data_IF_493999292198
#
_entry.id   IF_493999292198
#
_cell.length_a   1.000
_cell.length_b   1.000
_cell.length_c   1.000
_cell.angle_alpha   90.00
_cell.angle_beta   90.00
_cell.angle_gamma   90.00
#
_symmetry.space_group_name_H-M   'P 1'
#
loop_
_entity.id
_entity.type
_entity.pdbx_description
1 polymer ?
#
# COMPACT_ATOMS: atom_id res chain seq x y z
N UNK A 1 7.32 0.00 7.22
CA UNK A 1 7.99 -1.35 6.84
C UNK A 1 9.20 -1.91 7.96
N UNK A 2 9.09 -0.38 8.75
CA UNK A 2 10.26 -0.78 9.86
C UNK A 2 9.36 -1.28 11.37
N UNK A 3 8.31 -0.71 11.52
CA UNK A 3 7.27 -1.43 12.89
C UNK A 3 7.05 -2.67 12.52
N UNK A 4 6.69 -3.14 11.52
CA UNK A 4 6.05 -4.60 10.57
C UNK A 4 7.25 -5.58 11.10
N UNK A 5 8.78 -4.95 10.80
CA UNK A 5 9.53 -5.79 10.89
C UNK A 5 10.16 -6.08 12.62
N UNK A 6 9.99 -5.00 13.01
CA UNK A 6 9.69 -4.53 14.78
C UNK A 6 8.93 -6.35 15.09
N UNK A 7 7.42 -5.84 14.80
CA UNK A 7 6.82 -7.20 15.59
C UNK A 7 6.76 -8.34 15.16
N UNK A 8 7.74 -9.02 13.63
CA UNK A 8 8.47 -10.07 13.64
C UNK A 8 8.62 -10.22 14.39
N UNK A 9 9.94 -9.90 14.36
CA UNK A 9 10.94 -9.89 15.51
C UNK A 9 9.95 -10.07 17.27
N UNK A 10 9.70 -9.44 17.18
CA UNK A 10 8.57 -9.62 18.81
C UNK A 10 8.31 -10.66 18.40
N UNK A 11 7.40 -11.42 17.83
CA UNK A 11 6.59 -12.81 17.53
C UNK A 11 8.10 -13.59 17.59
N UNK A 12 8.67 -14.01 16.83
CA UNK A 12 10.32 -15.05 17.08
C UNK A 12 10.94 -14.97 17.93
N UNK A 13 11.16 -14.05 19.01
CA UNK A 13 11.66 -13.72 20.21
C UNK A 13 10.44 -14.57 21.20
N UNK A 14 8.97 -14.27 20.94
CA UNK A 14 8.39 -14.69 22.00
C UNK A 14 7.83 -16.35 21.58
N UNK A 15 8.29 -16.50 20.42
CA UNK A 15 7.93 -18.07 19.89
C UNK A 15 9.01 -18.81 20.83
N UNK A 16 10.28 -18.43 20.84
CA UNK A 16 11.53 -19.24 20.91
C UNK A 16 11.58 -19.07 22.97
N UNK A 17 11.56 -17.67 23.27
CA UNK A 17 11.84 -17.54 24.52
C UNK A 17 10.38 -17.62 25.27
N UNK A 18 9.27 -17.50 25.03
CA UNK A 18 8.09 -17.62 25.57
C UNK A 18 8.39 -16.47 26.28
N UNK A 19 8.01 -15.24 26.46
CA UNK A 19 8.31 -13.78 26.92
C UNK A 19 6.84 -13.48 26.68
N UNK A 20 6.31 -13.09 27.92
CA UNK A 20 5.45 -12.15 27.38
C UNK A 20 5.62 -10.81 27.86
N UNK A 21 4.73 -9.61 26.91
CA UNK A 21 4.88 -8.65 26.43
C UNK A 21 3.70 -8.07 27.11
N UNK A 22 3.04 -8.27 27.86
CA UNK A 22 1.77 -7.80 28.45
C UNK A 22 1.97 -6.26 29.03
N UNK A 23 2.26 -5.60 28.64
CA UNK A 23 2.19 -3.66 28.91
C UNK A 23 1.74 -3.00 27.67
N UNK A 24 1.16 -1.88 28.61
CA UNK A 24 0.47 -0.50 27.81
C UNK A 24 1.20 -0.61 26.68
N UNK A 25 2.51 -0.27 26.38
CA UNK A 25 3.38 -0.16 25.11
C UNK A 25 2.77 -0.94 24.32
N UNK A 26 2.85 -2.35 24.76
CA UNK A 26 2.22 -3.16 23.13
C UNK A 26 0.93 -3.33 23.06
N UNK A 27 -0.18 -2.53 23.64
CA UNK A 27 -1.46 -1.94 23.04
C UNK A 27 -1.05 -1.08 22.17
N UNK A 28 -0.09 -0.16 22.62
CA UNK A 28 -0.27 1.37 22.09
C UNK A 28 0.77 1.19 20.23
N UNK A 29 1.63 -0.03 20.41
CA UNK A 29 1.75 -0.02 18.97
C UNK A 29 1.25 -1.43 18.54
N UNK A 30 0.18 -1.78 19.03
CA UNK A 30 -1.00 -2.88 18.38
C UNK A 30 -1.85 -1.57 17.51
N UNK A 31 -2.13 -0.47 18.05
CA UNK A 31 -2.74 0.13 18.39
C UNK A 31 -2.09 1.22 16.82
N UNK A 32 -0.85 1.87 16.91
CA UNK A 32 -0.10 2.60 16.03
C UNK A 32 -0.30 1.47 14.45
N UNK A 33 -0.07 0.16 14.77
CA UNK A 33 -0.12 -0.72 13.21
C UNK A 33 -1.03 -0.79 13.16
N UNK A 34 -2.12 -0.50 13.84
CA UNK A 34 -3.57 -0.58 12.54
C UNK A 34 -3.89 0.67 11.83
N UNK A 35 -3.53 1.59 12.50
CA UNK A 35 -3.84 3.08 12.26
C UNK A 35 -2.58 3.56 10.92
N UNK A 36 -1.44 2.46 11.03
CA UNK A 36 -0.57 3.00 9.62
C UNK A 36 -1.68 2.12 9.15
N UNK A 37 -1.96 0.98 9.11
CA UNK A 37 -2.43 0.24 7.92
C UNK A 37 -3.60 0.99 7.55
N UNK A 38 -4.59 1.42 8.07
CA UNK A 38 -5.62 2.63 8.20
C UNK A 38 -4.98 3.52 7.00
N UNK A 39 -4.06 4.22 7.94
CA UNK A 39 -3.52 5.49 6.63
C UNK A 39 -2.87 5.44 5.23
N UNK A 40 -1.98 4.20 5.14
CA UNK A 40 -1.87 3.65 3.79
C UNK A 40 -2.80 3.27 2.84
N UNK A 41 -3.96 2.29 3.33
CA UNK A 41 -5.48 2.57 2.45
C UNK A 41 -6.40 3.80 2.23
N UNK A 42 -6.23 4.76 2.89
CA UNK A 42 -6.77 6.23 3.15
C UNK A 42 -5.92 6.70 1.98
N UNK A 43 -4.27 6.80 2.41
CA UNK A 43 -3.37 7.35 1.15
C UNK A 43 -3.91 6.83 -0.45
N UNK A 44 -4.24 5.90 -0.69
CA UNK A 44 -4.86 5.23 -2.39
C UNK A 44 -6.27 5.85 -2.39
N UNK A 45 -6.97 6.16 -1.62
CA UNK A 45 -8.12 7.07 -1.79
C UNK A 45 -7.84 8.45 -1.69
N UNK A 46 -6.89 9.27 -1.17
CA UNK A 46 -5.95 10.43 -1.14
C UNK A 46 -5.87 11.13 -2.67
N UNK A 47 -4.91 9.93 -3.36
CA UNK A 47 -3.96 9.51 -4.31
C UNK A 47 -5.49 9.56 -5.76
N UNK A 48 -6.48 8.79 -5.70
CA UNK A 48 -7.46 8.48 -6.27
C UNK A 48 -8.31 10.03 -6.77
N UNK A 49 -8.40 10.73 -5.08
CA UNK A 49 -9.31 11.58 -5.41
C UNK A 49 -8.67 13.01 -6.16
N UNK A 50 -7.08 13.38 -5.98
CA UNK A 50 -6.08 14.11 -6.50
C UNK A 50 -6.31 13.97 -8.07
N UNK A 51 -6.42 12.82 -8.60
CA UNK A 51 -6.44 12.63 -9.73
C UNK A 51 -8.23 12.50 -10.47
N UNK A 52 -8.60 12.45 -9.95
CA UNK A 52 -10.87 12.53 -9.79
C UNK A 52 -10.47 14.70 -10.42
N UNK A 53 -9.68 15.18 -9.13
CA UNK A 53 -9.57 16.45 -9.18
C UNK A 53 -8.90 17.01 -10.18
N UNK A 54 -7.53 16.56 -10.80
CA UNK A 54 -7.01 16.93 -11.98
C UNK A 54 -8.16 16.89 -13.27
N UNK A 55 -8.94 15.37 -13.56
CA UNK A 55 -9.74 14.79 -15.02
C UNK A 55 -10.47 15.73 -15.11
N UNK A 56 -11.36 15.47 -13.77
CA UNK A 56 -13.35 15.92 -13.94
C UNK A 56 -13.47 17.63 -13.74
N UNK A 57 -12.21 17.89 -12.49
CA UNK A 57 -12.31 19.19 -12.09
C UNK A 57 -11.77 20.50 -13.30
N UNK A 58 -10.83 19.84 -14.04
CA UNK A 58 -9.68 20.67 -14.85
C UNK A 58 -10.02 22.12 -14.36
N UNK A 59 -11.54 22.54 -14.49
CA UNK A 59 -11.50 24.16 -14.80
C UNK A 59 -11.32 24.68 -13.08
N UNK A 60 -11.24 24.12 -12.19
CA UNK A 60 -11.19 24.69 -10.70
C UNK A 60 -9.69 24.78 -10.07
N UNK A 61 -8.94 26.07 -10.60
CA UNK A 61 -7.89 26.09 -10.44
C UNK A 61 -7.14 25.86 -8.78
N UNK A 62 -7.99 26.22 -7.66
CA UNK A 62 -7.66 26.11 -6.31
C UNK A 62 -7.58 24.65 -6.12
N UNK A 63 -8.15 23.69 -6.48
CA UNK A 63 -8.19 22.34 -5.83
C UNK A 63 -6.87 21.58 -6.96
N UNK A 64 -6.42 22.02 -7.39
CA UNK A 64 -4.97 21.94 -8.23
C UNK A 64 -4.04 22.24 -7.55
N UNK A 65 -4.03 22.89 -6.56
CA UNK A 65 -3.08 23.73 -5.88
C UNK A 65 -2.07 22.95 -4.95
N UNK A 66 -0.75 22.74 -4.88
CA UNK A 66 -0.02 21.81 -4.64
C UNK A 66 -0.03 21.62 -3.13
N UNK A 67 -0.38 23.21 -2.19
CA UNK A 67 -1.10 23.36 -1.15
C UNK A 67 -2.11 22.66 -0.68
N UNK A 68 -3.18 22.44 -1.24
CA UNK A 68 -4.11 22.07 -1.03
C UNK A 68 -4.14 20.22 -0.39
N UNK A 69 -2.83 19.75 -1.38
CA UNK A 69 -2.91 18.77 -1.01
C UNK A 69 -1.67 18.31 0.43
N UNK A 70 -0.85 19.24 0.20
CA UNK A 70 0.16 19.06 1.30
C UNK A 70 -1.11 19.27 3.18
N UNK A 71 -2.10 19.61 2.88
CA UNK A 71 -3.03 20.24 4.17
C UNK A 71 -3.72 19.02 3.95
N UNK A 72 -4.38 18.45 2.86
CA UNK A 72 -5.04 17.35 3.04
C UNK A 72 -3.98 15.76 3.53
N UNK A 73 -2.88 15.27 2.89
CA UNK A 73 -2.11 14.49 3.75
C UNK A 73 -2.33 14.36 5.79
N UNK A 74 -1.84 15.33 5.95
CA UNK A 74 -2.07 15.20 7.75
C UNK A 74 -3.83 15.21 8.51
N UNK A 75 -4.55 15.97 7.63
CA UNK A 75 -5.42 15.61 7.94
C UNK A 75 -6.33 14.65 7.76
N UNK A 76 -5.63 13.04 6.48
CA UNK A 76 -6.34 12.01 6.44
C UNK A 76 -5.49 11.15 7.24
N UNK A 77 -4.28 11.42 7.92
CA UNK A 77 -3.62 10.79 8.75
C UNK A 77 -4.66 11.17 10.22
N UNK A 78 -4.97 12.11 10.61
CA UNK A 78 -5.42 12.48 12.00
C UNK A 78 -7.22 11.92 11.94
N UNK A 79 -7.46 11.85 10.70
CA UNK A 79 -9.13 11.22 10.51
C UNK A 79 -8.63 9.42 10.53
N UNK A 80 -7.48 8.99 9.82
CA UNK A 80 -7.76 7.60 10.11
C UNK A 80 -7.13 7.28 11.89
N UNK A 81 -6.20 7.85 12.41
CA UNK A 81 -6.56 7.85 13.60
C UNK A 81 -7.39 8.25 14.92
N UNK A 82 -8.24 9.24 14.27
CA UNK A 82 -9.55 9.19 15.39
C UNK A 82 -10.45 8.29 14.49
N UNK A 83 -10.34 7.99 13.58
CA UNK A 83 -11.36 6.45 13.11
C UNK A 83 -11.57 4.94 14.21
N UNK A 84 -9.70 4.76 14.32
CA UNK A 84 -9.76 3.73 15.02
C UNK A 84 -9.68 3.91 16.35
N UNK A 85 -9.29 5.19 16.85
CA UNK A 85 -8.95 5.30 18.46
C UNK A 85 -10.37 4.71 19.39
N UNK A 86 -11.88 4.41 18.96
CA UNK A 86 -12.30 3.05 19.91
C UNK A 86 -12.16 2.02 19.95
N UNK A 87 -11.22 1.67 19.63
CA UNK A 87 -10.46 0.31 19.58
C UNK A 87 -9.74 0.70 20.80
N UNK A 88 -9.19 1.62 20.79
CA UNK A 88 -8.69 1.97 22.44
C UNK A 88 -9.49 2.39 23.58
N UNK A 89 -10.24 2.95 23.12
CA UNK A 89 -11.04 3.29 24.14
C UNK A 89 -12.52 2.58 24.71
N UNK A 90 -12.86 1.55 23.58
CA UNK A 90 -13.30 0.03 24.44
C UNK A 90 -12.21 -0.86 24.86
N UNK A 91 -10.93 -0.98 25.35
CA UNK A 91 -10.29 -1.75 25.39
C UNK A 91 -10.04 -2.63 24.88
N UNK A 92 -9.92 -2.59 23.52
CA UNK A 92 -10.57 -4.62 23.01
C UNK A 92 -8.99 -4.56 22.38
N UNK A 93 -8.05 -4.30 22.39
CA UNK A 93 -6.89 -4.45 22.16
C UNK A 93 -5.88 -5.11 23.07
N UNK A 94 -5.32 -6.31 23.23
CA UNK A 94 -4.91 -7.00 24.24
C UNK A 94 -4.05 -8.03 23.61
N UNK A 95 -2.93 -8.04 24.37
CA UNK A 95 -2.10 -9.38 24.26
C UNK A 95 -2.40 -10.76 24.10
N UNK A 96 -1.70 -10.97 22.86
CA UNK A 96 -2.99 -12.32 22.43
C UNK A 96 -1.23 -13.83 22.40
N UNK A 97 -1.63 -14.80 23.74
CA UNK A 97 -0.47 -15.09 24.48
C UNK A 97 -0.17 -16.14 23.13
N UNK A 98 -0.63 -16.58 22.39
CA UNK A 98 -0.55 -17.67 20.91
C UNK A 98 0.75 -17.03 19.52
N UNK A 99 0.04 -16.00 20.06
CA UNK A 99 0.71 -15.05 18.82
C UNK A 99 2.56 -14.00 19.42
N UNK A 100 2.52 -14.02 20.94
CA UNK A 100 3.40 -12.90 21.61
C UNK A 100 3.44 -11.55 20.79
N UNK A 101 2.75 -11.09 20.80
CA UNK A 101 1.78 -9.62 20.21
C UNK A 101 0.27 -8.68 20.52
N UNK A 102 -0.13 -7.77 20.89
CA UNK A 102 -0.64 -7.21 21.16
C UNK A 102 -1.97 -6.91 20.01
N UNK A 103 -2.67 -7.31 19.65
CA UNK A 103 -3.93 -7.02 18.79
C UNK A 103 -5.42 -7.10 18.94
N UNK A 104 -6.16 -6.85 18.09
CA UNK A 104 -8.17 -7.28 18.16
C UNK A 104 -8.27 -8.33 17.70
N UNK A 105 -8.72 -9.07 19.17
CA UNK A 105 -8.76 -10.76 18.75
C UNK A 105 -9.67 -10.50 17.95
N UNK A 106 -9.95 -11.72 16.67
CA UNK A 106 -10.81 -11.80 15.79
C UNK A 106 -12.50 -12.45 16.12
N UNK A 107 -12.27 -13.22 17.57
CA UNK A 107 -13.73 -13.44 18.44
C UNK A 107 -14.37 -12.25 18.64
N UNK A 108 -13.81 -10.96 19.01
CA UNK A 108 -14.80 -10.05 18.97
C UNK A 108 -15.42 -9.77 17.82
N UNK A 109 -16.64 -9.69 17.14
CA UNK A 109 -17.10 -9.62 15.93
C UNK A 109 -17.26 -7.80 15.76
N UNK A 110 -17.69 -7.11 16.90
CA UNK A 110 -17.83 -6.09 17.07
C UNK A 110 -16.53 -5.21 16.72
N UNK A 111 -15.32 -5.48 17.17
CA UNK A 111 -14.25 -4.74 16.63
C UNK A 111 -13.93 -5.32 15.77
N UNK A 112 -13.89 -6.60 14.58
CA UNK A 112 -13.81 -7.25 13.50
C UNK A 112 -14.30 -6.49 12.61
N UNK A 113 -15.50 -6.08 12.55
CA UNK A 113 -16.41 -5.54 11.86
C UNK A 113 -16.06 -3.77 11.52
N UNK A 114 -15.69 -3.75 12.94
CA UNK A 114 -15.10 -2.02 13.13
C UNK A 114 -13.92 -1.78 12.08
N UNK A 115 -12.85 -2.85 12.38
CA UNK A 115 -11.74 -2.68 11.55
C UNK A 115 -11.92 -2.76 10.17
N UNK A 116 -12.63 -4.22 9.90
CA UNK A 116 -13.27 -4.49 8.11
C UNK A 116 -13.97 -2.58 7.94
N UNK A 117 -14.47 -2.33 8.56
CA UNK A 117 -15.26 -1.45 7.81
C UNK A 117 -14.63 0.18 7.42
N UNK A 118 -13.60 0.44 8.62
CA UNK A 118 -12.78 1.53 9.05
C UNK A 118 -11.26 1.54 7.90
N UNK A 119 -10.93 -0.04 7.94
CA UNK A 119 -9.96 -0.50 7.01
C UNK A 119 -9.58 -0.23 5.73
N UNK A 120 -11.43 -1.19 5.34
CA UNK A 120 -11.01 -1.83 4.27
C UNK A 120 -12.38 -1.29 3.30
N UNK A 121 -13.63 -1.33 4.00
CA UNK A 121 -15.19 -1.13 3.17
C UNK A 121 -14.92 0.63 2.87
N UNK A 122 -14.55 1.11 3.92
CA UNK A 122 -14.62 2.59 3.52
C UNK A 122 -13.66 3.10 2.29
N UNK A 123 -12.42 2.47 2.06
CA UNK A 123 -11.16 2.87 1.17
C UNK A 123 -11.74 2.31 -0.46
N UNK A 124 -11.71 1.04 -0.26
CA UNK A 124 -12.81 0.73 -1.10
C UNK A 124 -13.63 1.14 -1.87
N UNK A 125 -14.65 1.62 -1.07
CA UNK A 125 -16.30 2.00 -1.44
C UNK A 125 -15.32 3.45 -2.34
N UNK A 126 -14.47 4.39 -1.76
CA UNK A 126 -14.65 5.59 -1.80
C UNK A 126 -13.88 5.26 -2.91
N UNK A 127 -12.66 4.32 -3.68
CA UNK A 127 -11.96 4.26 -4.74
C UNK A 127 -12.85 3.73 -5.69
N UNK A 128 -13.64 2.83 -5.60
CA UNK A 128 -14.96 2.01 -6.56
C UNK A 128 -15.65 3.51 -7.19
N UNK A 129 -16.26 4.62 -6.25
CA UNK A 129 -16.70 5.73 -6.87
C UNK A 129 -15.91 6.51 -7.33
N UNK A 130 -15.08 7.34 -6.80
CA UNK A 130 -14.27 7.62 -7.68
C UNK A 130 -14.06 7.44 -8.99
N UNK A 131 -13.47 6.26 -9.23
CA UNK A 131 -13.23 5.54 -10.60
C UNK A 131 -14.37 5.56 -11.41
N UNK A 132 -15.44 5.11 -10.84
CA UNK A 132 -16.98 5.04 -11.71
C UNK A 132 -17.49 6.81 -12.07
N UNK A 133 -17.16 7.79 -11.31
CA UNK A 133 -16.96 8.93 -12.00
C UNK A 133 -16.19 9.54 -13.06
N UNK A 134 -15.13 9.32 -12.79
CA UNK A 134 -13.36 9.44 -13.55
C UNK A 134 -13.82 8.87 -15.08
N UNK A 135 -14.00 7.43 -15.28
CA UNK A 135 -14.67 6.92 -16.32
C UNK A 135 -15.59 6.96 -16.87
N UNK A 136 -17.17 7.33 -16.63
CA UNK A 136 -18.15 8.19 -16.90
C UNK A 136 -17.92 9.36 -17.87
N UNK A 137 -17.07 10.31 -16.95
CA UNK A 137 -16.60 11.82 -17.41
C UNK A 137 -15.83 11.39 -19.00
N UNK A 138 -14.76 10.14 -18.80
CA UNK A 138 -13.95 10.51 -19.93
C UNK A 138 -14.44 9.44 -21.11
N UNK A 139 -15.44 8.66 -20.60
CA UNK A 139 -17.09 7.83 -21.46
C UNK A 139 -17.79 9.28 -22.20
N UNK A 140 -18.10 10.28 -21.74
CA UNK A 140 -18.74 11.09 -22.14
C UNK A 140 -17.51 12.15 -23.46
N UNK A 141 -16.59 12.48 -22.46
CA UNK A 141 -15.47 12.95 -23.33
C UNK A 141 -14.82 12.54 -24.50
N UNK A 142 -15.14 10.74 -24.35
CA UNK A 142 -14.34 10.44 -25.80
C UNK A 142 -14.75 10.81 -27.22
N UNK A 143 -16.28 11.05 -27.12
CA UNK A 143 -16.98 11.33 -28.06
C UNK A 143 -17.04 12.39 -29.01
N UNK A 144 -16.70 13.82 -28.39
CA UNK A 144 -15.88 14.67 -28.85
C UNK A 144 -14.88 15.60 -29.31
N UNK A 145 -13.77 14.52 -29.15
CA UNK A 145 -12.61 15.29 -28.51
C UNK A 145 -11.11 14.97 -29.51
N UNK A 146 -10.69 16.41 -29.74
CA UNK A 146 -9.29 16.14 -30.94
C UNK A 146 -8.26 15.92 -30.52
N UNK A 147 -7.41 14.84 -31.39
CA UNK A 147 -6.22 14.48 -31.16
C UNK A 147 -5.19 14.91 -30.10
N UNK A 148 -5.24 15.78 -29.79
CA UNK A 148 -4.58 16.53 -28.33
C UNK A 148 -4.79 15.85 -27.15
N UNK A 149 -5.98 15.81 -27.07
CA UNK A 149 -6.82 15.79 -25.82
C UNK A 149 -6.47 13.78 -25.74
N UNK A 150 -6.56 13.13 -27.36
CA UNK A 150 -6.36 11.63 -27.08
C UNK A 150 -5.48 11.10 -26.61
N UNK A 151 -4.14 12.56 -26.57
CA UNK A 151 -2.63 11.91 -25.90
C UNK A 151 -2.53 12.12 -24.50
N UNK A 152 -3.84 13.06 -23.85
CA UNK A 152 -3.30 13.17 -22.94
C UNK A 152 -4.79 11.68 -21.78
N UNK A 153 -5.60 11.77 -22.38
CA UNK A 153 -6.23 10.66 -21.90
C UNK A 153 -5.40 9.60 -22.11
N UNK A 154 -4.56 8.76 -22.80
CA UNK A 154 -4.01 7.72 -22.98
C UNK A 154 -3.12 7.58 -21.73
N UNK A 155 -2.29 8.59 -21.45
CA UNK A 155 -1.10 9.00 -20.42
C UNK A 155 -2.11 8.77 -18.94
N UNK A 156 -3.47 9.77 -18.81
CA UNK A 156 -4.65 9.04 -17.46
C UNK A 156 -4.64 7.90 -17.78
N UNK A 157 -5.38 6.65 -18.55
CA UNK A 157 -5.78 5.81 -18.62
C UNK A 157 -4.64 4.43 -18.42
N UNK A 158 -3.28 4.67 -18.61
CA UNK A 158 -2.18 4.41 -17.88
C UNK A 158 -2.41 4.27 -16.65
N UNK A 159 -2.51 5.39 -15.80
CA UNK A 159 -2.43 6.30 -14.77
C UNK A 159 -3.43 5.20 -14.14
N UNK A 160 -4.73 5.37 -14.62
CA UNK A 160 -6.02 4.44 -13.94
C UNK A 160 -5.68 3.00 -13.71
N UNK A 161 -5.42 2.14 -14.62
CA UNK A 161 -4.63 1.04 -14.82
C UNK A 161 -4.23 0.50 -13.88
N UNK A 162 -3.13 1.48 -14.08
CA UNK A 162 -1.69 1.25 -12.56
C UNK A 162 -2.81 0.77 -11.01
N UNK A 163 -3.38 1.98 -10.81
CA UNK A 163 -4.18 1.90 -9.59
C UNK A 163 -5.09 0.82 -9.69
N UNK A 164 -6.02 0.42 -10.82
CA UNK A 164 -6.56 -0.96 -10.79
C UNK A 164 -5.74 -1.92 -10.43
N UNK A 165 -5.13 -2.23 -10.95
CA UNK A 165 -3.53 -2.99 -10.79
C UNK A 165 -3.29 -3.23 -9.58
N UNK A 166 -3.49 -1.77 -8.62
CA UNK A 166 -2.98 -2.05 -7.41
C UNK A 166 -4.05 -2.39 -6.21
N UNK A 167 -5.28 -2.34 -6.87
CA UNK A 167 -6.57 -2.85 -5.70
C UNK A 167 -6.28 -4.32 -5.90
N UNK A 168 -6.51 -4.70 -7.28
CA UNK A 168 -6.58 -6.17 -7.34
C UNK A 168 -5.47 -6.86 -7.07
N UNK A 169 -4.19 -6.27 -6.33
CA UNK A 169 -3.37 -6.82 -5.88
C UNK A 169 -4.03 -7.15 -4.59
N UNK A 170 -4.08 -5.96 -3.96
CA UNK A 170 -4.58 -5.91 -2.25
C UNK A 170 -5.83 -6.50 -2.51
N UNK A 171 -6.70 -6.89 -3.14
CA UNK A 171 -8.12 -7.39 -2.81
C UNK A 171 -7.25 -8.87 -2.74
N UNK A 172 -6.51 -9.19 -3.90
CA UNK A 172 -6.23 -10.86 -3.90
C UNK A 172 -5.44 -11.37 -2.68
N UNK A 173 -4.64 -10.39 -1.75
CA UNK A 173 -3.57 -10.38 -0.67
C UNK A 173 -4.75 -10.41 0.33
N UNK A 174 -5.76 -9.95 0.19
CA UNK A 174 -6.31 -10.02 1.27
C UNK A 174 -7.45 -11.13 1.44
N UNK A 175 -7.84 -12.11 0.19
CA UNK A 175 -8.40 -13.06 0.11
C UNK A 175 -8.22 -14.90 1.02
N UNK A 176 -7.13 -14.65 1.46
CA UNK A 176 -6.73 -15.72 2.29
C UNK A 176 -7.14 -15.50 3.55
N UNK A 177 -7.21 -14.09 4.41
CA UNK A 177 -7.61 -13.91 5.95
C UNK A 177 -8.77 -13.79 5.85
N UNK A 178 -9.76 -13.15 4.58
CA UNK A 178 -11.36 -13.87 4.61
C UNK A 178 -11.84 -14.80 4.88
N UNK A 179 -11.10 -15.67 3.97
CA UNK A 179 -11.40 -17.09 3.80
C UNK A 179 -11.45 -17.89 5.39
N UNK A 180 -10.13 -17.54 5.77
CA UNK A 180 -9.93 -17.83 7.17
C UNK A 180 -10.89 -17.22 8.33
N UNK A 181 -11.39 -15.96 7.95
CA UNK A 181 -12.50 -15.14 8.82
C UNK A 181 -13.60 -15.99 8.83
N UNK A 182 -13.97 -16.46 7.68
CA UNK A 182 -15.44 -17.42 7.41
C UNK A 182 -15.21 -18.27 8.08
N UNK A 183 -14.08 -19.18 7.74
CA UNK A 183 -14.25 -20.40 8.86
C UNK A 183 -13.99 -20.16 9.90
N UNK A 184 -13.77 -19.21 10.72
CA UNK A 184 -13.79 -18.93 11.93
C UNK A 184 -15.25 -18.60 12.58
N UNK A 185 -15.85 -18.15 11.40
CA UNK A 185 -17.69 -17.49 11.56
C UNK A 185 -18.35 -19.04 10.96
N UNK A 186 -17.88 -19.70 10.76
CA UNK A 186 -18.93 -21.08 10.52
C UNK A 186 -18.28 -22.11 11.51
N UNK A 187 -16.90 -22.29 11.98
CA UNK A 187 -16.75 -23.33 12.61
C UNK A 187 -16.49 -22.69 14.23
N UNK A 188 -16.73 -21.62 14.73
CA UNK A 188 -16.67 -20.71 15.92
C UNK A 188 -14.93 -20.99 16.53
N UNK A 189 -13.85 -21.52 15.84
CA UNK A 189 -12.57 -22.03 16.37
C UNK A 189 -11.60 -21.22 15.15
N UNK A 190 -10.69 -20.29 16.39
CA UNK A 190 -9.99 -19.56 15.35
C UNK A 190 -8.64 -20.50 15.31
N UNK A 191 -8.17 -20.41 14.23
CA UNK A 191 -6.69 -20.93 13.49
C UNK A 191 -5.74 -20.43 13.88
N UNK A 192 -4.78 -20.70 14.35
CA UNK A 192 -3.68 -20.42 14.95
C UNK A 192 -3.04 -20.06 13.93
N UNK A 193 -3.44 -19.71 12.23
CA UNK A 193 -2.56 -18.93 11.15
C UNK A 193 -3.37 -17.75 10.24
N UNK A 194 -4.42 -17.37 11.35
CA UNK A 194 -5.32 -16.37 10.75
C UNK A 194 -4.64 -14.92 10.61
N UNK A 195 -3.70 -14.73 11.88
CA UNK A 195 -2.93 -13.54 12.12
C UNK A 195 -1.52 -13.65 11.44
N UNK A 196 -0.96 -14.71 11.15
CA UNK A 196 0.07 -15.31 10.45
C UNK A 196 0.40 -14.69 8.61
N UNK A 197 -1.22 -15.11 8.45
CA UNK A 197 -1.64 -15.45 6.94
C UNK A 197 -1.32 -13.65 7.00
N UNK A 198 -2.43 -13.23 7.75
CA UNK A 198 -2.94 -11.52 7.62
C UNK A 198 -1.91 -10.73 7.16
N UNK A 199 -0.35 -10.87 8.43
CA UNK A 199 0.87 -9.93 8.21
C UNK A 199 1.77 -10.57 7.20
N UNK A 200 1.89 -11.29 6.91
CA UNK A 200 2.41 -12.43 5.98
C UNK A 200 1.50 -11.15 4.30
N UNK A 201 0.74 -10.95 4.51
CA UNK A 201 -0.04 -10.54 3.15
C UNK A 201 0.08 -9.22 3.09
N UNK A 202 -0.01 -8.87 4.21
CA UNK A 202 0.22 -6.85 4.40
C UNK A 202 2.24 -6.86 3.93
N UNK A 203 2.67 -7.38 4.17
CA UNK A 203 4.16 -7.49 3.91
C UNK A 203 4.57 -7.38 2.58
N UNK A 204 4.17 -8.87 1.93
CA UNK A 204 4.17 -8.92 0.56
C UNK A 204 3.61 -8.05 -0.36
N UNK A 205 2.28 -7.85 0.04
CA UNK A 205 1.46 -6.66 -0.09
C UNK A 205 2.34 -5.51 -0.75
N UNK A 206 2.84 -4.50 0.86
CA UNK A 206 3.60 -3.51 1.04
C UNK A 206 5.21 -3.45 0.02
N UNK A 207 5.55 -4.80 -0.10
CA UNK A 207 6.76 -5.21 -1.15
C UNK A 207 6.41 -4.61 -2.77
N UNK A 208 5.51 -5.45 -3.07
CA UNK A 208 5.04 -5.38 -4.25
C UNK A 208 4.40 -3.65 -4.72
N UNK A 209 3.46 -3.24 -3.52
CA UNK A 209 3.42 -1.93 -4.08
C UNK A 209 4.77 -0.67 -4.66
N UNK A 210 5.84 -1.22 -3.35
CA UNK A 210 6.93 -0.60 -3.36
C UNK A 210 7.56 -0.51 -4.41
N UNK A 211 8.04 -1.89 -4.99
CA UNK A 211 8.66 -2.07 -6.37
C UNK A 211 7.40 -1.57 -7.87
N UNK A 212 6.24 -1.63 -7.27
CA UNK A 212 5.33 -1.45 -8.49
C UNK A 212 5.77 0.26 -8.83
N UNK A 213 5.37 1.22 -7.56
CA UNK A 213 5.91 2.54 -7.45
C UNK A 213 7.17 2.90 -8.88
N UNK A 214 8.07 2.38 -8.19
CA UNK A 214 9.42 2.11 -8.76
C UNK A 214 9.66 1.97 -9.96
N UNK A 215 8.82 1.00 -10.39
CA UNK A 215 8.59 0.55 -12.19
C UNK A 215 7.55 1.40 -12.86
N UNK A 216 6.92 1.85 -12.00
CA UNK A 216 5.31 2.75 -12.52
C UNK A 216 5.96 4.56 -12.95
N UNK A 217 6.77 4.64 -11.96
CA UNK A 217 6.94 6.11 -12.28
C UNK A 217 7.88 6.29 -13.37
N UNK A 218 7.94 6.62 -14.38
CA UNK A 218 8.44 7.36 -15.74
C UNK A 218 9.92 7.52 -15.14
N UNK A 219 9.75 9.07 -13.94
CA UNK A 219 11.00 9.60 -14.09
C UNK A 219 12.14 8.49 -13.04
N UNK A 220 11.53 7.68 -12.06
CA UNK A 220 12.02 6.66 -11.39
C UNK A 220 12.83 5.75 -12.08
N UNK A 221 12.03 5.48 -12.83
CA UNK A 221 12.66 4.20 -14.13
C UNK A 221 13.73 4.79 -14.62
N UNK A 222 13.77 6.10 -15.20
CA UNK A 222 15.04 6.93 -15.61
C UNK A 222 15.87 6.60 -15.00
N UNK A 223 15.42 7.04 -14.03
CA UNK A 223 16.71 7.74 -12.61
C UNK A 223 17.49 6.19 -12.33
N UNK A 224 17.13 5.39 -12.25
CA UNK A 224 17.23 3.37 -11.64
C UNK A 224 17.83 2.71 -12.60
N UNK A 225 16.97 2.74 -14.07
CA UNK A 225 17.34 2.08 -15.13
C UNK A 225 19.32 3.30 -15.41
N UNK A 226 19.31 4.50 -15.65
CA UNK A 226 20.79 5.57 -15.66
C UNK A 226 21.49 4.63 -14.58
N UNK A 227 20.88 4.61 -13.17
CA UNK A 227 22.32 4.73 -12.19
C UNK A 227 22.52 2.67 -12.27
N UNK A 228 21.71 2.25 -12.94
CA UNK A 228 22.09 0.96 -13.08
C UNK A 228 22.65 0.76 -14.56
N UNK A 229 22.75 1.23 -15.31
CA UNK A 229 23.55 1.38 -16.43
C UNK A 229 25.09 1.65 -16.12
N UNK A 230 24.94 2.78 -15.07
CA UNK A 230 26.17 3.49 -15.06
C UNK A 230 27.20 2.55 -13.79
N UNK A 231 26.95 1.81 -13.20
CA UNK A 231 27.38 0.60 -12.26
C UNK A 231 27.78 -0.70 -12.73
N UNK A 232 27.70 -0.73 -13.93
CA UNK A 232 28.23 -1.68 -14.97
C UNK A 232 29.55 -1.29 -15.31
N UNK A 233 30.58 -1.44 -14.62
CA UNK A 233 31.67 -1.20 -14.92
C UNK A 233 32.08 -1.89 -16.36
N UNK A 234 31.91 -1.19 -17.05
CA UNK A 234 32.47 -1.65 -18.93
C UNK A 234 33.83 -2.16 -18.61
N UNK A 235 34.59 -3.64 -18.84
CA UNK A 235 35.62 -4.13 -18.59
C UNK A 235 36.74 -3.17 -19.64
N UNK A 236 37.69 -2.57 -19.31
CA UNK A 236 38.31 -1.71 -19.93
C UNK A 236 39.03 -2.80 -21.21
N UNK A 237 38.60 -2.35 -22.74
CA UNK A 237 38.87 -3.46 -23.68
C UNK A 237 40.48 -3.25 -23.38
N UNK A 238 40.62 -4.89 -23.44
CA UNK A 238 41.85 -5.31 -23.42
C UNK A 238 43.25 -4.60 -24.79
N UNK A 239 43.80 -3.61 -24.38
CA UNK A 239 44.61 -2.81 -25.32
C UNK A 239 45.07 -4.01 -26.03
N UNK A 240 44.69 -3.73 -27.61
CA UNK A 240 44.79 -4.74 -28.57
C UNK A 240 46.69 -4.64 -28.94
N UNK A 241 47.54 -5.52 -28.07
CA UNK A 241 48.81 -5.59 -28.74
C UNK A 241 49.21 -5.48 -29.91
N UNK A 242 49.67 -4.18 -29.74
CA UNK A 242 50.31 -3.88 -31.35
C UNK A 242 51.30 -5.09 -31.75
N UNK A 243 50.89 -6.05 -32.17
CA UNK A 243 52.23 -6.71 -32.78
C UNK A 243 53.24 -6.24 -33.80
N UNK A 244 54.11 -5.18 -33.45
CA UNK A 244 55.11 -5.11 -33.75
C UNK A 244 55.78 -6.24 -34.88
N UNK A 245 55.48 -6.26 -35.92
CA UNK A 245 56.10 -6.91 -37.39
C UNK A 245 57.66 -5.95 -37.68
N UNK A 246 58.84 -6.18 -36.49
CA UNK A 246 59.84 -5.70 -37.03
C UNK A 246 60.41 -6.60 -38.48
N UNK A 247 60.18 -5.90 -39.59
CA UNK A 247 60.87 -6.28 -40.53
C UNK A 247 62.52 -6.25 -40.55
N UNK A 248 63.27 -6.77 -40.73
CA UNK A 248 64.66 -7.15 -40.80
C UNK A 248 65.19 -7.06 -42.05
N UNK A 249 66.16 -5.96 -42.32
CA UNK A 249 66.77 -5.72 -43.76
C UNK A 249 67.79 -6.91 -43.90
#
# INVERSE_FOLDING_TARGET
MIVLIEVNIETLIGDVYGNDFDSLLCVFKGYFMASICCTIYHAFVTQAFFRLCLIVYSNHRWLQQYWFYIIIGPIQVVIAFTLLSPLVIWHDIHYLPKEHYCYIPFTNLRDTLWLVFGVYSIPVSSLSIIYLRITIFIRQQTTNQRLVVRRRVDRDISAIRRIILNISILLSLGLPTVALLLMLVITGVEHPLIYRTMWIAVEVGGAILSVQMVLMTPQLKTIFINRWLRNRVVPAARPLQMRVTTTVE
#
